data_IF_670482316407
#
_entry.id   IF_670482316407
#
_cell.length_a   1.000
_cell.length_b   1.000
_cell.length_c   1.000
_cell.angle_alpha   90.00
_cell.angle_beta   90.00
_cell.angle_gamma   90.00
#
_symmetry.space_group_name_H-M   'P 1'
#
loop_
_entity.id
_entity.type
_entity.pdbx_description
1 polymer ?
#
# COMPACT_ATOMS: atom_id res chain seq x y z
N UNK A 1 -9.23 -15.67 6.30
CA UNK A 1 -10.31 -15.04 5.40
C UNK A 1 -9.62 -14.98 4.14
N UNK A 2 -9.34 -13.50 4.19
CA UNK A 2 -8.68 -13.14 2.76
C UNK A 2 -7.90 -14.14 1.97
N UNK A 3 -6.23 -14.80 2.45
CA UNK A 3 -5.94 -15.04 1.84
C UNK A 3 -6.35 -16.47 0.79
N UNK A 4 -7.76 -17.04 1.50
CA UNK A 4 -8.63 -17.90 1.13
C UNK A 4 -9.64 -17.52 -0.20
N UNK A 5 -9.61 -16.14 0.10
CA UNK A 5 -10.63 -15.52 -1.02
C UNK A 5 -9.58 -15.01 -2.53
N UNK A 6 -9.02 -14.93 -2.17
CA UNK A 6 -7.47 -14.43 -3.03
C UNK A 6 -7.47 -15.92 -3.64
N UNK A 7 -7.10 -17.01 -2.82
CA UNK A 7 -6.81 -18.52 -3.47
C UNK A 7 -8.24 -18.77 -4.47
N UNK A 8 -9.07 -18.44 -4.11
CA UNK A 8 -10.45 -19.05 -4.74
C UNK A 8 -10.25 -18.36 -6.18
N UNK A 9 -10.25 -17.09 -5.89
CA UNK A 9 -10.49 -15.89 -7.32
C UNK A 9 -9.47 -16.62 -8.32
N UNK A 10 -8.09 -16.45 -8.19
CA UNK A 10 -6.95 -17.04 -8.76
C UNK A 10 -7.28 -18.55 -9.36
N UNK A 11 -8.16 -19.54 -8.66
CA UNK A 11 -8.43 -20.70 -9.21
C UNK A 11 -9.71 -20.61 -9.95
N UNK A 12 -9.87 -19.81 -9.71
CA UNK A 12 -11.86 -19.71 -10.75
C UNK A 12 -11.48 -18.69 -12.12
N UNK A 13 -10.21 -17.63 -11.98
CA UNK A 13 -10.15 -17.18 -13.45
C UNK A 13 -9.66 -17.76 -14.28
N UNK A 14 -8.65 -19.18 -14.27
CA UNK A 14 -8.96 -19.58 -15.53
C UNK A 14 -9.90 -20.40 -16.32
N UNK A 15 -11.56 -19.79 -16.12
CA UNK A 15 -12.62 -20.38 -16.90
C UNK A 15 -13.61 -19.06 -16.53
N UNK A 16 -13.42 -18.37 -15.90
CA UNK A 16 -14.48 -17.13 -15.77
C UNK A 16 -15.43 -16.62 -16.75
N UNK A 17 -16.65 -17.57 -16.54
CA UNK A 17 -17.89 -17.23 -16.55
C UNK A 17 -18.93 -17.93 -15.62
N UNK A 18 -19.63 -17.80 -14.67
CA UNK A 18 -20.39 -18.31 -14.08
C UNK A 18 -20.80 -18.37 -12.59
N UNK A 19 -22.37 -19.05 -12.21
CA UNK A 19 -22.87 -19.16 -11.37
C UNK A 19 -21.60 -19.08 -9.98
N UNK A 20 -20.31 -19.64 -10.00
CA UNK A 20 -19.20 -19.87 -9.20
C UNK A 20 -18.71 -18.51 -9.24
N UNK A 21 -18.13 -17.90 -10.26
CA UNK A 21 -17.47 -16.58 -9.81
C UNK A 21 -18.48 -15.35 -9.21
N UNK A 22 -19.87 -16.06 -9.37
CA UNK A 22 -21.03 -14.38 -8.77
C UNK A 22 -20.71 -14.65 -7.29
N UNK A 23 -21.01 -16.14 -6.93
CA UNK A 23 -20.55 -16.40 -5.71
C UNK A 23 -19.90 -15.75 -4.95
N UNK A 24 -18.33 -16.18 -5.34
CA UNK A 24 -17.02 -15.45 -4.71
C UNK A 24 -17.30 -14.47 -4.72
N UNK A 25 -17.85 -13.22 -5.48
CA UNK A 25 -18.04 -11.69 -5.55
C UNK A 25 -18.59 -11.26 -4.51
N UNK A 26 -19.48 -12.14 -4.21
CA UNK A 26 -21.13 -11.87 -3.46
C UNK A 26 -19.97 -12.43 -1.77
N UNK A 27 -19.28 -13.42 -1.39
CA UNK A 27 -18.12 -13.40 -0.07
C UNK A 27 -17.33 -12.36 -0.40
N UNK A 28 -16.95 -11.93 -1.15
CA UNK A 28 -15.90 -10.82 -1.50
C UNK A 28 -16.42 -9.82 -0.34
N UNK A 29 -17.70 -9.24 -1.09
CA UNK A 29 -18.36 -8.02 -0.93
C UNK A 29 -18.87 -8.30 0.65
N UNK A 30 -19.13 -9.41 1.23
CA UNK A 30 -19.86 -9.83 2.65
C UNK A 30 -18.22 -9.64 3.38
N UNK A 31 -17.67 -10.08 3.11
CA UNK A 31 -16.38 -10.30 4.15
C UNK A 31 -15.45 -9.02 3.96
N UNK A 32 -15.75 -8.09 2.75
CA UNK A 32 -15.53 -6.07 3.35
C UNK A 32 -16.07 -5.74 3.87
N UNK A 33 -17.47 -6.04 3.82
CA UNK A 33 -18.71 -5.31 5.21
C UNK A 33 -18.21 -5.59 6.55
N UNK A 34 -18.14 -6.94 6.11
CA UNK A 34 -17.72 -7.34 7.88
C UNK A 34 -15.85 -7.08 8.18
N UNK A 35 -15.06 -6.83 7.41
CA UNK A 35 -13.71 -6.26 7.34
C UNK A 35 -14.20 -4.38 8.07
N UNK A 36 -14.84 -3.99 7.22
CA UNK A 36 -15.41 -2.42 7.92
C UNK A 36 -15.69 -2.13 9.03
N UNK A 37 -16.33 -3.22 9.63
CA UNK A 37 -16.98 -3.16 11.00
C UNK A 37 -15.89 -3.53 11.77
N UNK A 38 -14.88 -4.79 11.56
CA UNK A 38 -13.88 -5.27 12.32
C UNK A 38 -12.93 -4.20 12.26
N UNK A 39 -12.73 -3.09 11.64
CA UNK A 39 -11.26 -2.43 11.50
C UNK A 39 -12.11 -1.36 11.76
N UNK A 40 -13.49 -0.73 12.06
CA UNK A 40 -14.17 0.46 13.02
C UNK A 40 -13.71 0.35 14.27
N UNK A 41 -13.92 -0.84 14.94
CA UNK A 41 -14.37 -1.55 16.26
C UNK A 41 -12.79 -2.00 17.10
N UNK A 42 -11.58 -1.52 16.55
CA UNK A 42 -10.73 -1.99 16.64
C UNK A 42 -9.43 -1.32 16.72
N UNK A 43 -9.41 -0.98 15.21
CA UNK A 43 -8.47 0.07 14.54
C UNK A 43 -8.00 1.49 15.72
N UNK A 44 -9.00 1.86 16.74
CA UNK A 44 -8.31 2.89 17.11
C UNK A 44 -7.41 2.36 18.47
N UNK A 45 -7.67 1.33 18.95
CA UNK A 45 -7.14 0.30 20.15
C UNK A 45 -5.64 -0.05 19.49
N UNK A 46 -5.90 -0.36 18.23
CA UNK A 46 -5.07 -0.80 17.21
C UNK A 46 -3.35 0.42 17.19
N UNK A 47 -3.75 1.46 17.01
CA UNK A 47 -2.71 2.44 17.19
C UNK A 47 -2.57 3.61 18.03
N UNK A 48 -3.30 3.10 19.16
CA UNK A 48 -3.24 3.52 20.32
C UNK A 48 -2.39 3.07 21.51
N UNK A 49 -1.75 1.95 21.33
CA UNK A 49 -0.87 1.06 22.09
C UNK A 49 -0.10 0.13 21.09
N UNK A 50 0.83 0.12 20.55
CA UNK A 50 1.86 -0.53 20.24
C UNK A 50 2.31 -1.96 20.51
N UNK A 51 2.25 -2.09 21.71
CA UNK A 51 2.70 -3.34 22.43
C UNK A 51 1.39 -4.04 22.99
N UNK A 52 0.25 -3.89 22.40
CA UNK A 52 -0.94 -4.27 22.61
C UNK A 52 -1.16 -6.07 22.06
N UNK A 53 -1.19 -6.72 23.29
CA UNK A 53 -1.35 -8.18 22.77
C UNK A 53 -1.65 -8.83 21.16
N UNK A 54 -3.13 -8.23 20.95
CA UNK A 54 -4.01 -8.57 19.89
C UNK A 54 -3.67 -7.90 18.68
N UNK A 55 -3.05 -6.33 18.64
CA UNK A 55 -2.53 -5.76 17.77
C UNK A 55 -1.98 -6.09 16.60
N UNK A 56 -2.63 -6.66 15.30
CA UNK A 56 -1.52 -6.76 14.35
C UNK A 56 -0.18 -5.99 13.54
N UNK A 57 0.20 -6.60 13.14
CA UNK A 57 1.16 -6.11 12.33
C UNK A 57 0.53 -4.68 11.84
N UNK A 58 1.07 -3.56 12.06
CA UNK A 58 0.97 -2.03 11.16
C UNK A 58 2.18 -1.59 10.08
N UNK A 59 1.58 -0.45 9.78
CA UNK A 59 2.79 -0.32 8.34
C UNK A 59 4.12 0.15 9.51
N UNK A 60 3.81 0.80 10.55
CA UNK A 60 5.05 1.37 11.13
C UNK A 60 5.80 0.38 11.82
N UNK A 61 5.60 -0.63 12.35
CA UNK A 61 6.34 -2.02 12.58
C UNK A 61 7.00 -2.73 11.62
N UNK A 62 6.60 -2.41 10.28
CA UNK A 62 7.54 -3.75 9.32
C UNK A 62 9.21 -3.31 9.44
N UNK A 63 9.44 -2.44 9.55
CA UNK A 63 11.01 -2.02 9.63
C UNK A 63 11.48 -3.14 10.93
N UNK A 64 10.61 -2.83 12.19
CA UNK A 64 10.90 -3.20 13.61
C UNK A 64 10.69 -4.96 13.52
N UNK A 65 9.81 -5.36 12.84
CA UNK A 65 9.99 -6.55 12.63
C UNK A 65 10.33 -7.83 11.23
N UNK A 66 10.81 -7.01 10.66
CA UNK A 66 11.31 -7.85 9.23
C UNK A 66 12.60 -7.41 8.95
N UNK A 67 13.54 -6.06 8.99
CA UNK A 67 14.38 -5.37 8.69
C UNK A 67 15.18 -6.08 9.81
N UNK A 68 15.50 -5.13 10.89
CA UNK A 68 15.95 -4.77 11.95
C UNK A 68 16.69 -6.17 12.54
N UNK A 69 15.75 -7.00 12.83
CA UNK A 69 16.13 -8.27 13.15
C UNK A 69 17.07 -8.95 12.56
N UNK A 70 17.08 -9.16 10.78
CA UNK A 70 18.20 -9.41 10.16
C UNK A 70 19.41 -8.48 9.71
N UNK A 71 19.44 -7.56 9.98
CA UNK A 71 20.53 -6.73 10.20
C UNK A 71 21.12 -6.90 11.36
N UNK A 72 20.69 -7.06 12.89
CA UNK A 72 21.55 -7.36 14.02
C UNK A 72 21.99 -8.81 14.05
N UNK A 73 21.48 -9.55 12.91
CA UNK A 73 22.11 -11.19 12.81
C UNK A 73 22.89 -10.74 12.07
N UNK A 74 23.67 -9.54 11.66
CA UNK A 74 24.62 -9.84 10.08
C UNK A 74 24.30 -9.84 9.30
N UNK A 75 22.97 -10.00 8.57
CA UNK A 75 22.90 -10.67 7.32
C UNK A 75 22.59 -9.28 6.28
N UNK A 76 23.29 -8.98 5.46
CA UNK A 76 22.30 -8.06 4.65
C UNK A 76 20.84 -8.42 4.00
N UNK A 77 20.28 -7.17 3.92
CA UNK A 77 19.14 -6.82 3.58
C UNK A 77 18.28 -5.71 2.43
N UNK A 78 17.88 -6.28 1.47
CA UNK A 78 17.32 -5.12 0.15
C UNK A 78 15.66 -5.58 0.17
N UNK A 79 15.66 -4.02 0.80
CA UNK A 79 14.08 -3.69 0.84
C UNK A 79 13.34 -3.56 -0.59
N UNK A 80 12.83 -4.02 -0.63
CA UNK A 80 12.00 -3.88 -1.81
C UNK A 80 10.66 -3.26 -1.63
N UNK A 81 10.11 -1.89 -1.88
CA UNK A 81 8.29 -1.59 -1.42
C UNK A 81 7.97 -1.33 -3.10
N UNK A 82 7.33 -2.13 -3.35
CA UNK A 82 6.22 -2.00 -4.32
C UNK A 82 4.74 -1.05 -4.05
N UNK A 83 4.95 0.29 -4.88
CA UNK A 83 3.71 0.52 -4.35
C UNK A 83 2.35 0.13 -4.61
N UNK A 84 1.13 0.42 -3.92
CA UNK A 84 0.19 -0.05 -4.34
C UNK A 84 -0.06 -1.72 -4.73
N UNK A 85 0.78 -2.50 -4.18
CA UNK A 85 0.93 -3.65 -4.42
C UNK A 85 0.11 -4.96 -3.40
N UNK A 86 -1.15 -5.20 -4.26
CA UNK A 86 -1.93 -6.29 -3.57
C UNK A 86 -1.22 -7.64 -3.27
N UNK A 87 -1.99 -8.46 -2.22
CA UNK A 87 -1.69 -10.22 -1.86
C UNK A 87 -1.98 -10.36 -2.87
N UNK A 88 -3.52 -10.56 -3.81
CA UNK A 88 -2.88 -11.48 -5.04
C UNK A 88 -2.11 -11.24 -5.91
N UNK A 89 -1.52 -10.29 -6.53
CA UNK A 89 -0.69 -9.60 -7.26
C UNK A 89 0.83 -10.40 -6.84
N UNK A 90 0.97 -10.12 -5.39
CA UNK A 90 2.05 -11.27 -5.30
C UNK A 90 1.48 -12.57 -5.31
N UNK A 91 0.64 -13.65 -5.23
CA UNK A 91 0.36 -14.58 -5.53
C UNK A 91 0.64 -15.21 -7.18
N UNK A 92 0.08 -13.90 -7.87
CA UNK A 92 0.78 -14.48 -9.24
C UNK A 92 1.86 -14.26 -9.61
N UNK A 93 2.99 -13.81 -8.95
CA UNK A 93 4.50 -13.19 -9.15
C UNK A 93 5.15 -14.69 -8.10
N UNK A 94 5.22 -15.12 -7.29
CA UNK A 94 5.14 -16.02 -6.51
C UNK A 94 6.32 -17.43 -7.20
N UNK A 95 5.51 -17.91 -8.00
CA UNK A 95 5.69 -18.58 -8.90
C UNK A 95 7.02 -18.55 -10.01
N UNK A 96 7.44 -17.01 -10.01
CA UNK A 96 8.24 -16.92 -11.07
C UNK A 96 9.72 -16.90 -10.13
N UNK A 97 9.55 -16.74 -8.84
CA UNK A 97 10.68 -16.69 -7.99
C UNK A 97 11.03 -17.83 -7.39
N UNK A 98 9.77 -19.32 -7.32
CA UNK A 98 9.30 -20.19 -6.55
C UNK A 98 11.00 -21.32 -6.56
N UNK A 99 11.32 -21.25 -8.03
CA UNK A 99 12.67 -21.83 -8.65
C UNK A 99 14.08 -20.96 -7.68
N UNK A 100 14.04 -20.72 -7.44
CA UNK A 100 15.56 -19.53 -7.21
C UNK A 100 15.40 -18.66 -5.65
N UNK A 101 14.06 -18.98 -4.99
CA UNK A 101 14.19 -18.56 -3.34
C UNK A 101 13.06 -19.10 -2.41
N UNK A 102 13.63 -19.46 -1.03
CA UNK A 102 12.63 -19.66 -0.29
C UNK A 102 11.50 -18.40 0.16
N UNK A 103 10.35 -18.51 0.06
CA UNK A 103 9.43 -17.73 0.64
C UNK A 103 8.66 -17.84 1.64
N UNK A 104 9.00 -16.65 2.83
CA UNK A 104 8.38 -16.54 4.14
C UNK A 104 7.05 -15.74 3.62
N UNK A 105 6.22 -16.46 3.57
CA UNK A 105 4.72 -15.47 3.31
C UNK A 105 3.66 -14.93 4.39
N UNK A 106 4.19 -13.52 4.86
CA UNK A 106 3.06 -12.52 6.22
C UNK A 106 2.42 -11.70 5.08
N UNK A 107 1.33 -11.58 6.39
CA UNK A 107 0.90 -10.05 5.52
C UNK A 107 0.55 -9.14 6.52
N UNK A 108 0.13 -8.20 6.97
CA UNK A 108 0.05 -7.00 7.89
C UNK A 108 -0.98 -6.16 7.18
N UNK A 109 -1.15 -5.15 7.88
CA UNK A 109 -2.41 -3.95 7.43
C UNK A 109 -1.47 -2.48 7.72
N UNK A 110 -1.82 -2.29 6.11
CA UNK A 110 -1.35 -1.03 6.29
C UNK A 110 -2.67 -0.09 6.79
N UNK A 111 -2.02 1.31 7.23
CA UNK A 111 -3.06 2.35 8.52
C UNK A 111 -3.95 2.95 7.68
N UNK A 112 -4.82 3.75 8.22
CA UNK A 112 -5.82 4.58 7.44
C UNK A 112 -4.99 6.08 7.44
N UNK A 113 -4.98 7.01 6.76
CA UNK A 113 -5.69 6.37 4.90
C UNK A 113 -4.32 5.37 4.51
N UNK A 114 -5.16 4.49 3.82
CA UNK A 114 -4.43 3.54 2.77
C UNK A 114 -3.89 4.66 1.59
N UNK A 115 -3.15 5.27 1.98
CA UNK A 115 -1.86 6.29 1.36
C UNK A 115 -1.03 6.16 1.21
N UNK A 116 -0.08 6.38 0.09
CA UNK A 116 1.16 6.76 0.42
C UNK A 116 1.64 7.48 1.35
N UNK A 117 1.31 8.73 1.33
CA UNK A 117 1.68 9.68 2.19
C UNK A 117 1.75 9.57 3.60
N UNK A 118 0.67 8.60 3.88
CA UNK A 118 0.01 8.22 5.49
C UNK A 118 0.68 6.71 5.27
N UNK A 119 0.52 5.79 4.64
CA UNK A 119 0.94 4.70 4.94
C UNK A 119 2.81 4.14 4.85
N UNK A 120 3.60 5.01 3.62
CA UNK A 120 4.78 4.89 3.26
C UNK A 120 5.45 5.69 4.69
N UNK A 121 5.11 7.11 4.67
CA UNK A 121 5.76 7.45 5.61
C UNK A 121 6.24 6.88 6.96
N UNK A 122 5.15 6.22 7.61
CA UNK A 122 4.70 6.14 8.54
C UNK A 122 5.78 4.53 8.58
N UNK A 123 5.67 3.56 7.62
CA UNK A 123 6.51 2.58 7.57
C UNK A 123 8.42 2.83 7.37
N UNK A 124 8.74 3.97 7.00
CA UNK A 124 10.09 4.39 6.85
C UNK A 124 10.54 5.35 8.14
N UNK A 125 9.71 5.86 8.98
CA UNK A 125 9.48 6.26 10.10
C UNK A 125 9.27 5.26 11.32
N UNK A 126 8.41 4.43 10.86
CA UNK A 126 8.65 3.62 12.28
C UNK A 126 7.36 4.42 13.78
N UNK A 127 6.58 5.25 13.02
CA UNK A 127 5.90 5.89 13.83
C UNK A 127 4.61 6.07 13.02
N UNK A 128 3.30 6.36 13.23
CA UNK A 128 1.89 7.19 13.18
C UNK A 128 2.05 8.55 12.60
N UNK A 129 1.31 8.89 11.87
CA UNK A 129 1.26 9.91 10.75
C UNK A 129 1.34 11.66 11.47
N UNK A 130 0.67 11.52 12.64
CA UNK A 130 0.34 12.15 14.09
C UNK A 130 1.86 12.46 14.53
N UNK A 131 2.49 11.62 14.96
CA UNK A 131 3.47 11.20 15.67
C UNK A 131 4.87 12.03 14.70
N UNK A 132 4.86 11.50 13.30
CA UNK A 132 5.73 12.01 12.60
C UNK A 132 5.92 13.89 12.69
N UNK A 133 4.52 14.09 11.93
CA UNK A 133 4.24 15.54 12.30
C UNK A 133 4.17 16.24 13.18
N UNK A 134 4.79 15.66 14.48
CA UNK A 134 4.79 16.29 15.91
C UNK A 134 6.56 16.69 15.69
N UNK A 135 7.11 15.53 15.45
CA UNK A 135 8.46 14.78 16.27
C UNK A 135 9.29 15.37 15.05
N UNK A 136 9.00 15.13 13.87
CA UNK A 136 9.57 15.61 12.33
C UNK A 136 8.50 16.37 11.44
N UNK A 137 8.59 17.48 12.12
CA UNK A 137 7.53 18.39 11.25
C UNK A 137 8.33 18.91 10.32
N UNK A 138 9.68 18.81 9.51
CA UNK A 138 10.32 19.30 8.89
C UNK A 138 10.04 18.41 7.50
N UNK A 139 10.46 17.17 7.67
CA UNK A 139 9.68 16.09 6.98
C UNK A 139 8.11 15.75 6.53
N UNK A 140 7.36 16.21 7.48
CA UNK A 140 5.92 16.45 7.13
C UNK A 140 5.27 17.30 5.95
N UNK A 141 5.09 17.07 5.14
CA UNK A 141 4.43 17.54 4.70
C UNK A 141 2.75 17.37 4.28
N UNK A 142 2.13 18.81 4.14
CA UNK A 142 0.71 18.39 4.97
C UNK A 142 -0.23 18.02 3.58
N UNK A 143 -1.43 17.86 3.46
CA UNK A 143 -2.56 17.59 2.51
C UNK A 143 -2.69 18.97 1.48
N UNK A 144 -2.97 20.36 1.95
CA UNK A 144 -3.34 21.46 1.23
C UNK A 144 -1.59 22.09 0.71
N UNK A 145 -0.35 21.47 0.52
CA UNK A 145 0.58 21.63 0.16
C UNK A 145 0.88 21.77 -1.22
N UNK A 146 1.44 21.88 -2.01
CA UNK A 146 1.75 22.15 -3.64
C UNK A 146 3.18 21.18 -3.96
N UNK A 147 3.96 21.22 -2.65
CA UNK A 147 4.71 20.29 -2.04
C UNK A 147 4.52 19.03 -2.17
N UNK A 148 5.48 17.65 -2.78
CA UNK A 148 5.66 16.85 -2.85
C UNK A 148 5.53 15.66 -2.14
N UNK A 149 4.25 14.78 -1.32
CA UNK A 149 3.75 14.21 0.01
C UNK A 149 5.07 13.97 0.31
N UNK A 150 6.01 12.90 -0.52
CA UNK A 150 6.73 11.96 -0.15
C UNK A 150 8.55 12.12 -0.43
N UNK A 151 8.80 13.09 -0.02
CA UNK A 151 10.12 13.81 -0.45
C UNK A 151 11.01 13.44 0.28
N UNK A 152 10.53 12.46 1.67
CA UNK A 152 11.89 13.24 2.48
C UNK A 152 11.41 11.24 3.17
N UNK A 153 11.47 10.21 2.44
CA UNK A 153 11.28 8.72 2.94
C UNK A 153 12.59 8.51 3.26
N UNK A 154 13.84 8.98 3.14
CA UNK A 154 15.17 8.31 3.36
C UNK A 154 15.26 9.32 4.58
N UNK A 155 15.49 10.02 4.98
CA UNK A 155 15.51 10.86 5.75
C UNK A 155 14.43 10.11 7.07
N UNK A 156 13.20 9.98 6.91
CA UNK A 156 12.62 9.39 8.11
C UNK A 156 13.41 7.79 8.39
N UNK A 157 13.67 7.13 7.24
CA UNK A 157 14.33 5.94 7.68
C UNK A 157 15.64 6.39 8.53
N UNK A 158 16.76 7.20 7.97
CA UNK A 158 17.57 7.47 8.62
C UNK A 158 17.22 8.27 10.64
N UNK A 159 16.60 9.10 10.47
CA UNK A 159 15.76 9.58 11.95
C UNK A 159 15.20 8.14 12.78
N UNK A 160 14.29 7.43 12.20
CA UNK A 160 14.37 5.95 12.77
C UNK A 160 15.69 5.07 13.54
N UNK A 161 16.72 5.10 12.40
CA UNK A 161 17.39 4.01 12.67
C UNK A 161 18.38 4.98 13.90
N UNK A 162 18.79 6.34 13.51
CA UNK A 162 19.59 6.80 14.82
C UNK A 162 18.38 7.00 16.16
N UNK A 163 16.95 6.73 16.35
CA UNK A 163 16.40 6.62 17.29
C UNK A 163 16.74 5.75 17.80
N UNK A 164 16.48 4.66 16.89
CA UNK A 164 16.74 2.92 17.39
C UNK A 164 18.38 2.94 17.76
N UNK A 165 19.42 3.64 17.62
CA UNK A 165 20.67 3.54 17.93
C UNK A 165 21.47 1.99 17.03
N UNK A 166 20.74 2.47 15.61
CA UNK A 166 21.04 1.41 14.83
C UNK A 166 22.10 2.37 13.60
N UNK A 167 23.57 1.60 12.98
CA UNK A 167 24.02 2.46 12.53
C UNK A 167 24.51 1.70 11.17
N UNK A 168 23.27 0.59 10.61
CA UNK A 168 23.67 0.32 9.02
C UNK A 168 24.49 0.87 8.11
N UNK A 169 24.93 0.91 7.22
CA UNK A 169 25.37 1.47 5.95
C UNK A 169 24.36 1.11 5.00
N UNK A 170 23.31 2.01 4.68
CA UNK A 170 22.56 1.94 3.98
C UNK A 170 22.35 3.03 2.98
N UNK A 171 21.60 2.71 1.40
CA UNK A 171 21.45 2.91 0.13
C UNK A 171 19.84 3.45 0.06
N UNK A 172 18.99 4.51 -0.63
CA UNK A 172 17.42 4.58 -0.66
C UNK A 172 17.91 5.40 -2.01
N UNK A 173 16.61 4.09 -3.20
CA UNK A 173 16.40 4.59 -4.65
C UNK A 173 14.84 4.43 -4.66
N UNK A 174 14.58 5.98 -5.11
CA UNK A 174 12.93 5.71 -5.46
C UNK A 174 13.09 5.45 -7.63
N UNK A 175 12.28 4.15 -7.85
CA UNK A 175 12.20 3.86 -9.20
C UNK A 175 10.85 4.60 -9.75
N UNK A 176 10.87 5.29 -10.43
CA UNK A 176 9.44 5.93 -11.24
C UNK A 176 9.57 4.91 -12.85
N UNK A 177 10.51 4.27 -13.24
CA UNK A 177 9.94 4.25 -14.54
C UNK A 177 11.30 2.58 -14.68
N UNK A 178 11.28 2.15 -15.71
CA UNK A 178 12.05 1.06 -16.60
C UNK A 178 13.78 1.60 -15.99
N UNK A 179 14.12 3.18 -16.73
CA UNK A 179 15.38 3.18 -16.97
C UNK A 179 15.46 3.40 -15.73
N UNK A 180 15.12 3.98 -14.82
CA UNK A 180 15.95 4.24 -12.98
C UNK A 180 15.44 2.52 -12.86
N UNK A 181 15.15 1.72 -13.38
CA UNK A 181 15.57 0.46 -12.54
C UNK A 181 16.79 0.19 -13.22
N UNK A 182 16.97 -0.27 -14.56
CA UNK A 182 17.94 -0.15 -15.27
C UNK A 182 19.39 0.27 -15.09
N UNK A 183 19.10 1.90 -14.38
CA UNK A 183 20.25 2.31 -14.05
C UNK A 183 20.77 1.73 -12.46
N UNK A 184 19.71 1.65 -12.06
CA UNK A 184 20.51 0.81 -10.73
C UNK A 184 20.76 -0.47 -10.73
N UNK A 185 20.40 -0.94 -11.35
CA UNK A 185 21.22 -2.12 -11.73
C UNK A 185 22.54 -1.96 -12.48
N UNK A 186 22.77 -0.98 -13.21
CA UNK A 186 23.77 -1.10 -13.55
C UNK A 186 25.10 -0.62 -12.57
N UNK A 187 24.09 -0.02 -11.32
CA UNK A 187 24.64 0.09 -9.74
C UNK A 187 24.79 -1.23 -8.99
N UNK A 188 24.30 -2.28 -9.14
CA UNK A 188 23.96 -3.60 -8.49
C UNK A 188 25.38 -3.60 -7.28
N UNK A 189 26.55 -3.83 -7.91
CA UNK A 189 27.77 -3.96 -6.42
C UNK A 189 27.73 -3.14 -5.51
N UNK A 190 27.21 -1.44 -5.83
CA UNK A 190 27.11 -0.27 -4.99
C UNK A 190 26.28 -0.59 -3.80
N UNK A 191 25.17 -1.22 -4.75
CA UNK A 191 23.43 -1.66 -3.63
C UNK A 191 24.19 -3.32 -2.80
N UNK A 192 24.86 -3.77 -3.42
CA UNK A 192 25.37 -4.88 -2.64
C UNK A 192 26.22 -5.07 -1.54
N UNK A 193 27.18 -3.39 -1.34
CA UNK A 193 28.07 -2.87 -0.39
C UNK A 193 27.92 -2.78 0.71
N UNK A 194 26.31 -2.89 0.67
CA UNK A 194 25.64 -1.95 1.70
C UNK A 194 25.10 -3.11 2.78
N UNK A 195 24.94 -2.67 3.91
CA UNK A 195 24.04 -3.69 4.66
C UNK A 195 22.38 -3.43 5.21
N UNK A 196 22.27 -2.26 4.50
CA UNK A 196 20.68 -2.09 4.27
C UNK A 196 20.50 -1.39 2.42
N UNK A 197 19.65 -1.99 1.61
CA UNK A 197 19.34 -1.09 0.74
C UNK A 197 17.68 -1.18 0.23
N UNK A 198 17.21 -0.01 -0.01
CA UNK A 198 16.30 -0.04 -0.15
C UNK A 198 15.78 0.68 -1.43
N UNK A 199 14.73 0.06 -2.21
CA UNK A 199 14.04 0.62 -3.24
C UNK A 199 12.82 0.61 -3.36
N UNK A 200 12.27 1.59 -3.02
CA UNK A 200 10.79 2.05 -3.84
C UNK A 200 10.28 2.10 -5.00
N UNK A 201 9.35 1.43 -5.46
CA UNK A 201 8.59 1.02 -7.08
C UNK A 201 7.69 1.47 -7.23
N UNK A 202 7.36 2.34 -7.92
CA UNK A 202 6.33 2.83 -8.04
C UNK A 202 5.02 2.15 -9.64
N UNK A 203 5.88 1.65 -9.77
CA UNK A 203 4.90 1.08 -11.21
C UNK A 203 3.83 0.83 -11.20
N UNK A 204 3.28 0.08 -9.77
CA UNK A 204 1.73 -0.71 -10.24
C UNK A 204 0.50 1.08 -9.46
N UNK A 205 1.39 1.81 -9.13
CA UNK A 205 0.68 2.59 -8.51
C UNK A 205 0.32 3.79 -10.09
N UNK A 206 1.65 4.08 -10.53
CA UNK A 206 1.15 4.59 -12.02
C UNK A 206 0.41 4.23 -12.65
N UNK A 207 0.38 2.52 -12.96
CA UNK A 207 -0.61 1.74 -14.08
C UNK A 207 -2.10 2.20 -13.07
N UNK A 208 -2.64 2.22 -12.23
CA UNK A 208 -3.58 2.49 -11.60
C UNK A 208 -4.19 3.56 -11.56
N UNK A 209 -3.79 4.90 -11.73
CA UNK A 209 -3.73 6.67 -11.95
C UNK A 209 -3.60 6.37 -13.58
N UNK A 210 -2.75 5.96 -14.40
CA UNK A 210 -2.82 5.60 -16.01
C UNK A 210 -4.22 5.54 -16.31
N UNK A 211 -4.58 4.16 -15.68
CA UNK A 211 -6.24 3.93 -16.06
C UNK A 211 -7.25 4.70 -15.62
N UNK A 212 -7.56 5.61 -14.94
CA UNK A 212 -8.01 6.86 -14.61
C UNK A 212 -8.24 7.66 -16.34
N UNK A 213 -6.64 7.97 -16.25
CA UNK A 213 -6.59 9.14 -17.10
C UNK A 213 -6.64 8.61 -19.26
N UNK A 214 -5.91 7.08 -19.14
CA UNK A 214 -6.24 6.77 -20.41
C UNK A 214 -6.80 5.34 -20.29
N UNK A 215 -8.12 5.80 -21.75
CA UNK A 215 -8.68 4.78 -22.14
C UNK A 215 -8.30 3.49 -22.85
N UNK A 216 -7.19 4.04 -23.04
CA UNK A 216 -6.39 2.51 -23.58
C UNK A 216 -6.14 1.76 -22.58
N UNK A 217 -5.45 2.74 -21.42
CA UNK A 217 -5.20 1.76 -20.27
C UNK A 217 -6.30 0.64 -19.51
N UNK A 218 -7.22 1.61 -19.82
CA UNK A 218 -8.50 1.11 -19.02
C UNK A 218 -8.95 0.10 -19.74
N UNK A 219 -8.91 0.05 -20.71
CA UNK A 219 -9.54 -1.43 -22.06
C UNK A 219 -8.30 -2.63 -21.03
N UNK A 220 -7.32 -2.09 -21.22
CA UNK A 220 -5.93 -3.04 -21.22
C UNK A 220 -6.25 -3.55 -19.48
N UNK A 221 -6.60 -3.05 -18.37
CA UNK A 221 -6.68 -3.62 -16.98
C UNK A 221 -8.45 -3.80 -16.81
N UNK A 222 -9.21 -3.81 -17.61
CA UNK A 222 -10.47 -3.93 -17.35
C UNK A 222 -10.93 -5.09 -16.39
N UNK A 223 -9.98 -5.80 -15.76
CA UNK A 223 -10.73 -6.17 -14.79
C UNK A 223 -9.64 -6.93 -13.71
N UNK A 224 -9.94 -7.40 -12.69
CA UNK A 224 -9.05 -7.99 -11.27
C UNK A 224 -7.83 -8.80 -12.42
N UNK A 225 -8.37 -9.62 -12.99
CA UNK A 225 -7.55 -10.80 -13.44
C UNK A 225 -6.47 -10.29 -14.90
N UNK A 226 -7.17 -9.02 -15.68
CA UNK A 226 -6.14 -8.61 -16.23
C UNK A 226 -5.20 -7.67 -16.00
N UNK A 227 -5.69 -7.03 -14.77
CA UNK A 227 -4.90 -6.18 -13.74
C UNK A 227 -3.55 -7.19 -13.23
N UNK A 228 -3.75 -8.17 -13.09
CA UNK A 228 -2.37 -8.65 -11.85
C UNK A 228 -1.65 -9.38 -13.32
N UNK A 229 -2.62 -9.27 -14.53
CA UNK A 229 -1.32 -9.89 -15.96
C UNK A 229 -0.95 -9.13 -16.39
N UNK A 230 -1.08 -7.81 -16.15
CA UNK A 230 -0.06 -6.55 -16.06
C UNK A 230 0.77 -6.59 -15.62
N UNK A 231 0.89 -6.28 -13.92
CA UNK A 231 1.62 -6.67 -13.59
C UNK A 231 2.71 -7.55 -13.39
N UNK A 232 2.28 -9.18 -13.69
CA UNK A 232 3.28 -10.31 -14.09
C UNK A 232 3.93 -9.82 -15.50
N UNK A 233 3.34 -9.03 -16.58
CA UNK A 233 4.04 -8.97 -17.01
C UNK A 233 5.25 -7.86 -17.16
N UNK A 234 5.09 -6.88 -16.24
CA UNK A 234 5.81 -5.80 -16.30
C UNK A 234 7.08 -6.85 -15.65
N UNK A 235 6.78 -7.30 -14.13
CA UNK A 235 7.85 -7.56 -13.53
C UNK A 235 8.84 -8.53 -14.22
N UNK A 236 7.61 -9.52 -15.52
CA UNK A 236 8.67 -10.24 -16.52
C UNK A 236 9.47 -9.85 -17.57
N UNK A 237 8.86 -8.55 -18.13
CA UNK A 237 9.68 -8.02 -19.29
C UNK A 237 10.67 -6.01 -18.72
N UNK A 238 10.47 -6.21 -17.39
CA UNK A 238 11.68 -5.26 -16.83
C UNK A 238 12.80 -5.69 -15.79
N UNK A 239 13.34 -4.68 -15.66
CA UNK A 239 14.89 -5.16 -15.24
C UNK A 239 14.53 -5.65 -13.57
N UNK A 240 13.52 -5.95 -12.92
CA UNK A 240 13.40 -6.56 -12.24
C UNK A 240 13.63 -7.78 -12.19
N UNK A 241 13.47 -8.72 -13.35
CA UNK A 241 13.67 -9.96 -13.58
C UNK A 241 14.96 -10.03 -12.94
N UNK A 242 15.78 -9.51 -14.16
CA UNK A 242 17.47 -9.35 -13.37
C UNK A 242 17.57 -9.16 -12.23
N UNK A 243 17.20 -8.26 -11.66
CA UNK A 243 17.82 -8.32 -10.03
C UNK A 243 16.99 -8.95 -9.26
N UNK A 244 16.25 -9.91 -9.53
CA UNK A 244 15.66 -11.14 -8.69
C UNK A 244 16.72 -12.22 -8.74
N UNK A 245 16.71 -12.11 -9.99
CA UNK A 245 17.87 -13.63 -10.50
C UNK A 245 19.27 -12.76 -9.83
N UNK A 246 19.78 -11.52 -10.08
CA UNK A 246 21.23 -11.47 -9.28
C UNK A 246 21.25 -11.56 -7.71
N UNK A 247 20.04 -11.34 -7.26
CA UNK A 247 19.91 -11.23 -5.61
C UNK A 247 19.85 -13.10 -5.22
N UNK A 248 19.63 -13.83 -6.26
CA UNK A 248 19.46 -15.17 -5.83
C UNK A 248 20.77 -15.55 -6.14
N UNK A 249 21.90 -15.03 -6.15
CA UNK A 249 23.25 -15.30 -6.43
C UNK A 249 23.77 -14.83 -4.83
N UNK A 250 23.02 -14.21 -4.56
CA UNK A 250 23.75 -12.96 -3.07
C UNK A 250 23.43 -13.65 -1.87
N UNK A 251 24.11 -13.66 -0.96
CA UNK A 251 23.69 -13.93 0.51
C UNK A 251 23.60 -12.68 1.08
N UNK A 252 22.05 -12.39 0.56
CA UNK A 252 21.27 -11.29 1.23
C UNK A 252 19.59 -11.65 1.43
N UNK A 253 18.76 -11.41 2.39
CA UNK A 253 17.60 -11.63 2.86
C UNK A 253 16.69 -10.30 1.98
N UNK A 254 15.89 -11.02 1.01
CA UNK A 254 15.43 -9.81 0.65
C UNK A 254 13.50 -9.91 0.93
N UNK A 255 13.34 -8.38 1.63
CA UNK A 255 12.07 -8.08 2.34
C UNK A 255 10.98 -7.66 1.19
N UNK A 256 10.27 -8.10 0.52
CA UNK A 256 8.85 -7.32 -0.15
C UNK A 256 7.85 -7.02 0.24
N UNK A 257 7.94 -6.35 0.75
CA UNK A 257 6.56 -5.30 1.10
C UNK A 257 6.13 -4.40 0.21
N UNK A 258 4.67 -3.56 0.12
CA UNK A 258 4.48 -3.03 -0.31
C UNK A 258 3.86 -1.09 0.87
N UNK A 259 3.39 -0.58 0.82
CA UNK A 259 2.96 0.45 1.18
C UNK A 259 1.20 0.43 2.04
N UNK A 260 0.57 0.20 0.66
CA UNK A 260 -1.15 -0.41 0.70
C UNK A 260 -1.65 -0.60 -0.38
N UNK A 261 -2.40 -1.32 -0.44
CA UNK A 261 -3.42 -2.00 -1.82
C UNK A 261 -4.22 -0.97 -2.74
N UNK A 262 -4.70 -1.38 -3.14
CA UNK A 262 -6.21 -0.66 -4.01
C UNK A 262 -7.40 -1.84 -4.00
N UNK A 263 -8.83 -1.37 -4.30
CA UNK A 263 -9.83 -1.76 -4.61
C UNK A 263 -10.18 -1.44 -5.94
N UNK A 264 -11.36 -2.17 -6.76
CA UNK A 264 -11.95 -1.98 -7.90
C UNK A 264 -13.17 -1.15 -7.14
N UNK A 265 -13.54 0.16 -7.53
CA UNK A 265 -14.56 1.06 -6.96
C UNK A 265 -15.90 1.18 -7.96
N UNK A 266 -17.18 0.60 -7.37
CA UNK A 266 -18.33 0.77 -8.18
C UNK A 266 -19.38 1.89 -7.39
N UNK A 267 -19.55 1.99 -6.07
CA UNK A 267 -20.71 2.63 -6.17
C UNK A 267 -20.06 4.20 -5.23
N UNK A 268 -20.72 5.01 -5.78
CA UNK A 268 -20.59 6.13 -5.32
C UNK A 268 -21.54 6.59 -4.08
N UNK A 269 -20.22 7.39 -3.39
CA UNK A 269 -20.89 8.33 -2.48
C UNK A 269 -21.02 9.65 -2.19
N UNK A 270 -22.05 10.48 -2.48
CA UNK A 270 -22.25 11.42 -2.38
C UNK A 270 -21.48 12.44 -1.12
N UNK A 271 -20.46 13.11 -1.61
CA UNK A 271 -19.93 14.32 -0.50
C UNK A 271 -19.89 15.69 -0.73
N UNK A 272 -19.98 16.49 0.35
CA UNK A 272 -20.19 17.58 -0.10
C UNK A 272 -18.95 18.20 1.19
N UNK A 273 -18.34 19.36 0.72
CA UNK A 273 -17.98 19.91 1.84
C UNK A 273 -17.19 21.07 1.33
N UNK A 274 -16.22 21.83 2.12
CA UNK A 274 -15.43 23.42 1.46
C UNK A 274 -14.88 23.19 0.10
N UNK A 275 -14.14 24.08 -0.10
CA UNK A 275 -13.22 24.33 -1.36
C UNK A 275 -12.42 23.22 -1.27
N UNK A 276 -11.35 23.48 -0.33
CA UNK A 276 -10.35 22.74 0.27
C UNK A 276 -10.05 21.28 0.72
N UNK A 277 -11.37 20.09 0.16
CA UNK A 277 -11.01 18.71 0.24
C UNK A 277 -9.72 18.33 -0.72
N UNK A 278 -9.15 17.37 -0.05
CA UNK A 278 -8.58 16.66 -0.93
C UNK A 278 -8.88 16.21 -1.99
N UNK A 279 -7.98 15.45 -3.37
CA UNK A 279 -8.76 14.89 -4.09
C UNK A 279 -8.71 13.83 -4.23
N UNK A 280 -8.63 12.88 -3.60
CA UNK A 280 -8.36 11.25 -2.78
C UNK A 280 -10.02 11.09 -2.56
N UNK A 281 -10.07 9.71 -3.76
CA UNK A 281 -12.03 9.25 -4.06
C UNK A 281 -12.18 8.47 -3.15
N UNK A 282 -11.25 8.12 -1.92
CA UNK A 282 -11.72 6.84 -0.73
C UNK A 282 -11.25 7.47 0.55
N UNK A 283 -10.88 8.28 0.78
CA UNK A 283 -11.11 9.26 1.75
C UNK A 283 -11.11 10.70 1.51
N UNK A 284 -11.82 11.70 2.69
CA UNK A 284 -11.60 12.68 2.72
C UNK A 284 -11.70 13.53 4.10
N UNK A 285 -10.47 14.30 4.04
CA UNK A 285 -10.76 15.67 5.33
C UNK A 285 -11.16 16.86 5.06
N UNK A 286 -11.84 17.23 6.13
CA UNK A 286 -12.28 18.86 5.74
C UNK A 286 -13.15 19.05 7.23
N UNK A 287 -13.26 20.30 7.10
CA UNK A 287 -14.68 20.72 7.85
C UNK A 287 -15.87 20.68 7.50
N UNK A 288 -17.15 20.43 7.89
CA UNK A 288 -18.59 20.67 7.89
C UNK A 288 -18.75 19.71 6.60
N UNK A 289 -18.14 18.62 6.69
CA UNK A 289 -18.41 17.92 5.14
C UNK A 289 -19.99 17.28 5.72
N UNK A 290 -20.69 16.57 4.90
CA UNK A 290 -21.54 16.31 4.34
C UNK A 290 -22.27 15.47 3.56
N UNK A 291 -22.32 13.88 4.34
CA UNK A 291 -22.49 12.53 3.30
C UNK A 291 -23.01 11.66 4.23
N UNK A 292 -24.08 10.78 3.50
CA UNK A 292 -24.57 9.27 4.25
C UNK A 292 -23.60 8.81 5.19
N UNK A 293 -24.04 9.07 7.11
CA UNK A 293 -23.22 9.06 7.73
C UNK A 293 -22.97 7.19 7.93
N UNK A 294 -23.78 6.70 7.62
CA UNK A 294 -24.60 4.86 7.28
C UNK A 294 -23.20 4.40 6.49
N UNK A 295 -22.43 5.08 5.57
CA UNK A 295 -21.97 4.47 4.36
C UNK A 295 -20.55 4.66 4.39
N UNK A 296 -20.11 5.56 5.57
CA UNK A 296 -18.23 5.35 5.61
C UNK A 296 -18.26 5.16 7.25
N UNK A 297 -16.37 5.63 7.38
CA UNK A 297 -16.15 5.16 8.26
C UNK A 297 -15.72 6.83 8.72
N UNK A 298 -16.55 7.29 9.79
CA UNK A 298 -15.96 8.81 10.15
C UNK A 298 -15.56 8.58 11.76
N UNK A 299 -14.51 9.78 11.24
CA UNK A 299 -13.60 10.30 12.67
C UNK A 299 -13.35 11.66 12.81
N UNK A 300 -14.42 11.68 13.34
CA UNK A 300 -14.62 13.32 14.81
C UNK A 300 -13.05 13.79 15.07
N UNK A 301 -12.46 13.41 15.57
CA UNK A 301 -11.02 13.46 16.72
C UNK A 301 -10.14 12.94 15.57
N UNK A 302 -9.19 13.04 14.99
CA UNK A 302 -8.23 12.58 13.86
C UNK A 302 -7.28 12.13 15.19
N UNK A 303 -6.83 12.61 16.40
CA UNK A 303 -6.01 12.01 17.02
C UNK A 303 -6.67 10.90 17.72
N UNK A 304 -7.43 10.37 17.60
CA UNK A 304 -7.71 8.95 18.21
C UNK A 304 -7.31 7.31 17.60
N UNK A 305 -7.25 7.91 16.04
CA UNK A 305 -6.58 7.43 15.05
C UNK A 305 -4.86 7.55 14.55
N UNK A 306 -4.40 8.50 15.27
CA UNK A 306 -3.02 9.21 15.43
C UNK A 306 -2.66 9.70 13.62
N UNK A 307 -3.86 10.48 13.37
CA UNK A 307 -3.78 11.40 12.31
C UNK A 307 -3.30 13.01 12.54
N UNK A 308 -2.90 13.42 12.14
CA UNK A 308 -2.78 14.82 12.09
C UNK A 308 -4.17 15.69 11.24
N UNK A 309 -4.15 16.66 11.92
CA UNK A 309 -5.48 17.42 12.16
C UNK A 309 -5.15 19.12 11.63
N UNK A 310 -5.21 19.51 10.41
CA UNK A 310 -4.91 21.21 10.43
C UNK A 310 -5.53 21.96 10.85
N UNK A 311 -6.52 21.73 11.31
CA UNK A 311 -7.72 22.35 12.26
C UNK A 311 -8.20 21.58 13.81
N UNK A 312 -8.56 22.05 14.81
CA UNK A 312 -9.07 21.66 15.47
C UNK A 312 -10.51 21.06 15.20
N UNK A 313 -11.33 21.43 14.57
CA UNK A 313 -12.37 20.56 13.52
C UNK A 313 -12.15 20.21 12.07
N UNK A 314 -11.32 19.33 12.51
CA UNK A 314 -11.12 18.62 10.71
C UNK A 314 -11.37 17.15 11.11
N UNK A 315 -12.52 16.42 10.31
CA UNK A 315 -12.97 15.28 10.49
C UNK A 315 -12.31 14.55 8.90
N UNK A 316 -12.00 13.40 9.56
CA UNK A 316 -11.78 11.74 8.22
C UNK A 316 -13.08 11.57 8.51
N UNK A 317 -13.22 11.14 6.48
CA UNK A 317 -13.80 9.98 6.28
C UNK A 317 -13.03 9.06 5.61
N UNK A 318 -13.98 8.01 5.80
CA UNK A 318 -13.10 6.96 4.80
C UNK A 318 -14.46 6.00 4.35
N UNK A 319 -14.22 5.60 2.85
CA UNK A 319 -15.15 5.21 2.11
C UNK A 319 -14.70 3.31 2.50
N UNK A 320 -15.72 2.52 2.32
CA UNK A 320 -15.81 1.20 2.88
C UNK A 320 -16.18 0.27 1.57
N UNK A 321 -15.46 -0.71 1.53
CA UNK A 321 -15.53 -1.83 0.61
C UNK A 321 -15.08 -1.35 -0.43
N UNK A 322 -16.29 -1.72 -1.95
CA UNK A 322 -16.02 -0.82 -3.41
C UNK A 322 -16.89 0.89 -3.55
N UNK A 323 -16.99 1.26 -2.50
CA UNK A 323 -18.08 2.88 -2.24
C UNK A 323 -16.36 3.99 -2.93
N UNK A 324 -16.83 5.06 -2.98
CA UNK A 324 -16.10 5.98 -3.91
C UNK A 324 -16.80 7.45 -3.58
N UNK A 325 -15.85 8.03 -2.83
CA UNK A 325 -16.18 9.87 -3.13
C UNK A 325 -16.62 10.77 -4.18
N UNK A 326 -17.62 10.88 -4.29
CA UNK A 326 -18.51 11.65 -5.53
C UNK A 326 -19.09 13.15 -5.32
N UNK A 327 -18.61 14.41 -5.74
CA UNK A 327 -19.21 15.38 -5.67
C UNK A 327 -20.57 15.57 -6.57
N UNK A 328 -21.36 16.78 -5.57
CA UNK A 328 -22.80 16.72 -6.34
C UNK A 328 -22.53 17.27 -7.76
N UNK A 329 -21.58 18.61 -7.66
CA UNK A 329 -21.46 18.98 -8.99
C UNK A 329 -20.54 18.13 -10.05
N UNK A 330 -21.41 17.91 -11.21
CA UNK A 330 -21.01 17.14 -12.37
C UNK A 330 -21.15 15.73 -11.88
N UNK A 331 -21.60 15.09 -10.80
CA UNK A 331 -22.12 13.85 -10.05
C UNK A 331 -21.69 12.89 -11.00
N UNK A 332 -22.76 12.75 -12.33
CA UNK A 332 -23.13 11.61 -13.20
C UNK A 332 -21.48 11.66 -14.41
N UNK A 333 -20.44 12.42 -14.23
CA UNK A 333 -19.33 12.51 -15.31
C UNK A 333 -18.64 12.04 -14.11
N UNK A 334 -18.53 12.52 -12.62
CA UNK A 334 -17.45 11.78 -12.12
C UNK A 334 -17.82 10.30 -11.49
N UNK A 335 -19.31 9.71 -11.26
CA UNK A 335 -19.41 8.53 -11.56
C UNK A 335 -18.81 8.24 -12.36
N UNK A 336 -19.22 8.11 -14.00
CA UNK A 336 -19.08 7.54 -15.08
C UNK A 336 -17.43 7.60 -15.63
N UNK A 337 -16.64 8.57 -15.02
CA UNK A 337 -14.91 8.68 -15.37
C UNK A 337 -14.68 7.48 -14.17
N UNK A 338 -14.98 7.48 -12.69
CA UNK A 338 -14.25 6.71 -11.77
C UNK A 338 -14.50 5.30 -11.38
N UNK A 339 -15.98 4.89 -11.70
CA UNK A 339 -16.52 3.59 -11.89
C UNK A 339 -15.72 2.60 -12.55
N UNK A 340 -15.47 1.43 -11.79
CA UNK A 340 -14.99 0.41 -11.85
C UNK A 340 -13.62 0.70 -12.59
N UNK A 341 -12.31 2.09 -11.93
CA UNK A 341 -10.96 2.29 -11.50
C UNK A 341 -10.82 1.73 -10.37
N UNK A 342 -9.23 1.33 -10.32
CA UNK A 342 -8.49 1.04 -8.60
C UNK A 342 -8.43 2.13 -8.03
N UNK A 343 -8.65 2.02 -6.66
CA UNK A 343 -8.61 3.48 -5.74
C UNK A 343 -8.23 2.90 -4.53
N UNK A 344 -7.60 3.65 -3.49
CA UNK A 344 -7.11 3.33 -2.67
C UNK A 344 -7.14 4.78 -1.56
N UNK A 345 -7.29 4.29 0.10
CA UNK A 345 -7.02 5.46 0.53
C UNK A 345 -8.37 5.05 1.87
N UNK A 346 -9.18 3.95 1.51
CA UNK A 346 -10.56 3.98 2.16
C UNK A 346 -10.12 2.29 3.38
N UNK A 347 -11.20 1.85 3.59
CA UNK A 347 -11.11 0.58 4.02
C UNK A 347 -11.83 -0.55 3.12
N UNK A 348 -11.15 -1.56 3.05
CA UNK A 348 -11.18 -2.84 2.17
C UNK A 348 -10.26 -3.50 2.53
N UNK A 349 -10.04 -4.88 2.69
CA UNK A 349 -9.29 -5.78 2.63
C UNK A 349 -8.18 -6.07 1.33
N UNK A 350 -8.54 -5.30 0.31
CA UNK A 350 -7.89 -5.58 -0.53
C UNK A 350 -6.74 -4.48 -0.81
N UNK A 351 -7.19 -2.73 0.12
CA UNK A 351 -6.07 -1.89 0.10
C UNK A 351 -5.35 -1.97 1.60
N UNK A 352 -5.97 -2.60 2.63
CA UNK A 352 -5.26 -2.64 3.76
C UNK A 352 -4.61 -3.96 4.77
N UNK A 353 -5.03 -5.08 3.98
CA UNK A 353 -4.29 -6.09 4.17
C UNK A 353 -2.98 -6.74 3.08
N UNK A 354 -2.28 -6.57 3.13
CA UNK A 354 -1.42 -6.27 2.34
C UNK A 354 0.74 -6.95 2.47
N UNK A 355 0.77 -8.04 1.75
CA UNK A 355 1.92 -8.49 1.55
C UNK A 355 2.97 -7.99 1.88
N UNK A 356 3.75 -8.86 3.17
CA UNK A 356 4.99 -8.80 3.69
C UNK A 356 5.85 -10.59 3.29
N UNK A 357 6.56 -10.26 2.60
CA UNK A 357 7.52 -11.37 2.29
C UNK A 357 8.87 -11.43 2.52
N UNK A 358 9.39 -12.61 3.11
CA UNK A 358 11.14 -12.89 2.98
C UNK A 358 11.16 -13.72 2.10
N UNK A 359 12.21 -13.42 1.17
CA UNK A 359 12.93 -14.06 0.30
C UNK A 359 14.49 -14.79 1.06
N UNK A 360 14.89 -15.74 0.56
CA UNK A 360 16.08 -16.51 0.86
C UNK A 360 16.83 -17.08 -0.07
N UNK A 361 17.41 -16.61 -0.86
CA UNK A 361 17.75 -17.51 -1.94
C UNK A 361 18.08 -19.02 -1.92
N UNK A 362 18.00 -20.01 -2.26
CA UNK A 362 18.20 -21.11 -2.42
C UNK A 362 19.47 -21.25 -2.68
N UNK A 363 20.28 -21.42 -1.82
CA UNK A 363 21.93 -22.02 -2.31
C UNK A 363 21.63 -22.69 -3.36
N UNK A 364 22.60 -22.44 -4.23
CA UNK A 364 22.89 -23.21 -5.03
C UNK A 364 23.76 -24.52 -4.96
#
# INVERSE_FOLDING_TARGET
LYKRLVHWELQLAAGADGAMADLLRDQKEEANAAFAKFVKANYADWVADADAPARPTLSPDVLRRAVFPRLAAGRRVVLLVLDNFRYDQWRVLAPELAADFDAEEQVYFSILPTATQYARNALFAGMMPLDIARTHPDLWVDEESEEGKNLHEAELLERQLARLHRRPTFAYHKLNDSAAVDKWLSSYDEMRSRDLSVAVINFIDILSHARTESRMVRELASNEAAYRAITLSWFRHTGLRELFRRLAADDADVVLTTDHGSIRVDRPVKVVGDRNVNTNLRYKLGRNLSYPAKEVYEVRNPADLRLPAPNLSTTYIFATGARFFAYPNNYNYYVQHFRDTFQHGGVSMEEMIVPLITLRPKGR
#
